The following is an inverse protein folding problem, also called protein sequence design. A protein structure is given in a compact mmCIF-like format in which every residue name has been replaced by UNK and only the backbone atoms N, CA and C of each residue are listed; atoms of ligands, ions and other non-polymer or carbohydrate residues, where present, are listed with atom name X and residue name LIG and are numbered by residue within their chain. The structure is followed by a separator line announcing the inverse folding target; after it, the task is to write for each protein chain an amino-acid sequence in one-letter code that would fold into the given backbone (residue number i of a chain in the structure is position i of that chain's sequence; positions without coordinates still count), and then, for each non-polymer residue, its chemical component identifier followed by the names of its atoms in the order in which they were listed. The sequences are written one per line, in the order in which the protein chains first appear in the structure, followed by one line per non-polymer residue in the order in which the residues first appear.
data_IF_244964470017
#
_entry.id   IF_244964470017
#
_cell.length_a   1.000
_cell.length_b   1.000
_cell.length_c   1.000
_cell.angle_alpha   90.00
_cell.angle_beta   90.00
_cell.angle_gamma   90.00
#
_symmetry.space_group_name_H-M   'P 1'
#
loop_
_entity.id
_entity.type
_entity.pdbx_description
1 polymer ?
#
# COMPACT_ATOMS: atom_id res chain seq x y z
N UNK A 1 21.57 -38.57 47.13
CA UNK A 1 22.21 -37.61 45.97
C UNK A 1 21.82 -37.58 45.03
N UNK A 2 21.04 -35.83 44.86
CA UNK A 2 20.18 -35.38 43.82
C UNK A 2 20.87 -34.57 42.99
N UNK A 3 21.58 -34.83 41.69
CA UNK A 3 21.76 -33.37 40.57
C UNK A 3 20.71 -33.68 39.68
N UNK A 4 19.74 -32.85 39.43
CA UNK A 4 18.85 -32.21 38.32
C UNK A 4 19.78 -32.44 36.98
N UNK A 5 18.85 -32.07 35.95
CA UNK A 5 19.04 -32.22 34.44
C UNK A 5 18.41 -31.08 34.23
N UNK A 6 19.22 -30.50 33.32
CA UNK A 6 18.62 -29.53 31.74
C UNK A 6 19.74 -28.26 31.54
N UNK A 7 20.31 -28.43 30.63
CA UNK A 7 20.04 -28.35 28.78
C UNK A 7 19.96 -26.91 28.90
N UNK A 8 20.04 -26.14 27.52
CA UNK A 8 20.78 -26.31 26.44
C UNK A 8 20.88 -24.40 26.50
N UNK A 9 22.36 -23.88 25.61
CA UNK A 9 23.05 -23.39 24.63
C UNK A 9 22.47 -22.32 24.14
N UNK A 10 23.48 -21.64 23.91
CA UNK A 10 23.40 -20.35 23.05
C UNK A 10 24.95 -20.13 22.37
N UNK A 11 25.10 -20.95 20.90
CA UNK A 11 26.03 -20.57 20.03
C UNK A 11 26.13 -18.53 19.85
N UNK A 12 27.03 -18.08 20.58
CA UNK A 12 27.57 -16.91 19.50
C UNK A 12 28.65 -16.67 18.81
N UNK A 13 28.36 -16.57 17.44
CA UNK A 13 28.96 -16.64 16.20
C UNK A 13 29.19 -14.71 16.01
N UNK A 14 30.63 -14.39 16.20
CA UNK A 14 31.36 -14.02 15.66
C UNK A 14 30.97 -12.42 15.33
N UNK A 15 31.78 -11.26 15.52
CA UNK A 15 32.06 -10.02 15.27
C UNK A 15 33.39 -10.16 15.33
N UNK A 16 34.15 -9.86 14.47
CA UNK A 16 35.12 -8.69 13.76
C UNK A 16 35.16 -8.33 12.18
N UNK A 17 34.53 -7.22 12.14
CA UNK A 17 35.41 -6.35 10.30
C UNK A 17 36.91 -6.38 10.32
N UNK A 18 37.46 -7.08 9.28
CA UNK A 18 38.90 -6.43 9.03
C UNK A 18 38.40 -5.83 7.11
N UNK A 19 39.13 -4.68 6.88
CA UNK A 19 39.26 -4.01 5.78
C UNK A 19 39.66 -4.90 4.69
N UNK A 20 38.95 -4.89 3.73
CA UNK A 20 40.10 -5.18 2.08
C UNK A 20 39.62 -4.27 1.17
N UNK A 21 40.56 -3.25 0.60
CA UNK A 21 40.99 -2.72 -0.99
C UNK A 21 39.98 -2.47 -1.82
N UNK A 22 39.52 -1.39 -2.01
CA UNK A 22 39.68 -0.58 -3.21
C UNK A 22 39.46 -1.02 -4.64
N UNK A 23 38.52 -0.78 -5.55
CA UNK A 23 38.37 -0.76 -6.81
C UNK A 23 37.48 -0.10 -7.07
N UNK A 24 37.93 1.42 -7.86
CA UNK A 24 36.56 2.27 -8.21
C UNK A 24 35.67 1.56 -9.08
N UNK A 25 34.31 1.52 -9.35
CA UNK A 25 33.43 1.44 -9.87
C UNK A 25 32.53 2.66 -10.32
N UNK A 26 31.97 3.40 -11.33
CA UNK A 26 31.24 4.38 -11.52
C UNK A 26 29.92 4.60 -10.40
N UNK A 27 29.59 6.05 -10.63
CA UNK A 27 28.33 6.43 -10.29
C UNK A 27 27.02 5.43 -10.80
N UNK A 28 26.71 4.35 -10.32
CA UNK A 28 25.54 3.91 -10.71
C UNK A 28 24.41 5.30 -11.52
N UNK A 29 24.10 5.55 -12.43
CA UNK A 29 23.46 6.23 -12.83
C UNK A 29 22.17 4.96 -12.58
N UNK A 30 21.51 4.83 -11.83
CA UNK A 30 20.66 4.64 -11.48
C UNK A 30 19.47 5.28 -12.93
N UNK A 31 19.58 4.75 -14.23
CA UNK A 31 18.55 4.88 -14.72
C UNK A 31 17.55 4.25 -14.90
N UNK A 32 16.57 5.92 -13.82
CA UNK A 32 15.56 5.58 -13.97
C UNK A 32 14.54 5.34 -15.29
N UNK A 33 14.56 3.86 -15.16
CA UNK A 33 13.44 3.13 -16.35
C UNK A 33 12.24 3.68 -15.56
N UNK A 34 11.21 4.85 -15.49
CA UNK A 34 10.32 5.36 -15.70
C UNK A 34 9.68 4.79 -16.73
N UNK A 35 9.34 3.02 -16.83
CA UNK A 35 8.78 2.62 -17.56
C UNK A 35 7.35 3.26 -17.36
N UNK A 36 7.31 4.14 -18.27
CA UNK A 36 5.42 4.82 -18.51
C UNK A 36 4.38 3.59 -19.12
N UNK A 37 4.40 2.69 -17.95
CA UNK A 37 3.39 1.80 -17.87
C UNK A 37 1.84 3.01 -17.76
N UNK A 38 1.18 3.09 -18.97
CA UNK A 38 0.03 3.19 -19.04
C UNK A 38 -0.85 2.29 -18.54
N UNK A 39 -1.27 3.09 -17.19
CA UNK A 39 -1.81 2.41 -16.51
C UNK A 39 -3.41 2.16 -16.68
N UNK A 40 -4.10 1.17 -17.39
CA UNK A 40 -5.61 1.26 -17.82
C UNK A 40 -6.39 0.92 -17.10
N UNK A 41 -6.96 2.15 -16.18
CA UNK A 41 -8.10 1.85 -15.14
C UNK A 41 -9.00 1.14 -15.77
N UNK A 42 -9.65 -0.43 -15.34
CA UNK A 42 -10.99 -0.20 -15.27
C UNK A 42 -11.88 0.92 -14.70
N UNK A 43 -12.86 0.83 -15.73
CA UNK A 43 -13.80 2.06 -15.65
C UNK A 43 -14.49 2.37 -14.12
N UNK A 44 -14.77 0.88 -13.79
CA UNK A 44 -15.70 0.64 -12.32
C UNK A 44 -14.68 -0.55 -11.80
N UNK A 45 -14.35 -0.05 -10.33
CA UNK A 45 -13.85 -1.19 -9.83
C UNK A 45 -15.10 -1.51 -8.43
N UNK A 46 -14.54 -2.55 -8.21
CA UNK A 46 -15.34 -3.48 -6.72
C UNK A 46 -13.97 -3.76 -5.82
N UNK A 47 -14.08 -2.77 -4.57
CA UNK A 47 -13.26 -3.06 -4.02
C UNK A 47 -13.77 -3.70 -2.37
N UNK A 48 -12.49 -4.68 -1.94
CA UNK A 48 -13.54 -5.43 -0.94
C UNK A 48 -12.32 -4.92 0.47
N UNK A 49 -12.67 -4.71 1.47
CA UNK A 49 -12.24 -5.12 2.94
C UNK A 49 -11.02 -5.96 2.85
N UNK A 50 -9.65 -5.37 3.05
CA UNK A 50 -8.37 -6.50 3.40
C UNK A 50 -7.39 -6.54 2.23
N UNK A 51 -7.98 -7.12 1.35
CA UNK A 51 -7.11 -7.45 0.41
C UNK A 51 -7.14 -6.47 -1.21
N UNK A 52 -7.95 -5.35 -1.72
CA UNK A 52 -7.78 -4.99 -2.41
C UNK A 52 -7.02 -3.07 -2.49
N UNK A 53 -6.25 -3.04 -3.60
CA UNK A 53 -5.50 -1.84 -4.24
C UNK A 53 -5.99 -1.45 -4.78
N UNK A 54 -6.33 -0.01 -5.06
CA UNK A 54 -6.07 1.11 -6.20
C UNK A 54 -4.70 1.72 -6.42
N UNK A 55 -4.12 1.44 -7.66
CA UNK A 55 -2.69 1.97 -7.63
C UNK A 55 -2.92 2.24 -8.61
N UNK A 56 -1.74 3.91 -9.09
CA UNK A 56 -1.10 4.72 -10.03
C UNK A 56 0.30 3.99 -10.72
N UNK A 57 0.57 2.77 -10.34
CA UNK A 57 1.76 2.57 -10.42
C UNK A 57 2.74 2.91 -9.94
N UNK A 58 2.75 4.71 -9.12
CA UNK A 58 3.49 4.82 -7.93
C UNK A 58 2.83 4.88 -7.26
N UNK A 59 1.66 5.25 -6.75
CA UNK A 59 0.90 5.14 -5.66
C UNK A 59 0.24 4.14 -5.42
N UNK A 60 -0.35 3.48 -4.06
CA UNK A 60 -1.05 2.25 -3.57
C UNK A 60 -2.02 2.78 -2.73
N UNK A 61 -3.15 2.26 -2.57
CA UNK A 61 -3.94 2.62 -1.20
C UNK A 61 -5.01 1.44 -1.37
N UNK A 62 -4.95 1.18 -0.26
CA UNK A 62 -5.98 -0.31 0.72
C UNK A 62 -7.30 0.20 0.98
N UNK A 63 -8.29 -0.20 0.48
CA UNK A 63 -9.53 0.32 1.23
C UNK A 63 -9.65 -0.85 2.42
N UNK A 64 -9.65 0.09 3.71
CA UNK A 64 -9.86 -0.68 4.90
C UNK A 64 -11.22 -0.79 5.44
N UNK A 65 -12.05 -1.09 4.52
CA UNK A 65 -13.76 -0.63 4.70
C UNK A 65 -14.31 0.45 5.43
N UNK A 66 -15.20 0.52 6.16
CA UNK A 66 -15.84 1.41 6.44
C UNK A 66 -15.75 1.89 7.90
N UNK A 67 -15.50 3.21 8.03
CA UNK A 67 -15.25 3.53 9.84
C UNK A 67 -17.08 3.91 10.00
N UNK A 68 -17.58 3.42 10.94
CA UNK A 68 -19.19 3.91 11.41
C UNK A 68 -19.80 3.39 10.33
N UNK A 69 -20.87 4.45 10.04
CA UNK A 69 -21.94 3.81 8.91
C UNK A 69 -21.87 5.16 8.05
N UNK A 70 -21.18 6.13 7.94
CA UNK A 70 -21.16 7.42 7.05
C UNK A 70 -19.78 7.16 6.29
N UNK A 71 -18.78 6.28 6.52
CA UNK A 71 -17.27 7.27 6.52
C UNK A 71 -16.53 5.62 5.48
N UNK A 72 -16.32 5.86 4.43
CA UNK A 72 -15.18 4.45 4.03
C UNK A 72 -13.96 5.36 3.90
N UNK A 73 -13.00 4.28 4.42
CA UNK A 73 -11.06 4.31 5.15
C UNK A 73 -10.59 4.24 3.71
N UNK A 74 -9.58 4.98 3.65
CA UNK A 74 -8.11 4.37 2.67
C UNK A 74 -6.91 4.58 3.37
N UNK A 75 -5.82 3.83 2.90
CA UNK A 75 -4.41 3.79 3.89
C UNK A 75 -3.56 3.82 2.29
N UNK A 76 -2.47 4.36 2.63
CA UNK A 76 -1.64 4.23 1.83
C UNK A 76 -0.53 3.13 2.24
N UNK A 77 0.16 2.31 1.28
CA UNK A 77 0.33 0.75 1.21
C UNK A 77 1.87 0.87 1.22
N UNK A 78 2.54 1.72 0.13
CA UNK A 78 3.94 1.77 -0.17
C UNK A 78 5.13 2.27 0.56
N UNK A 79 4.14 3.02 1.58
CA UNK A 79 5.92 4.13 2.16
C UNK A 79 6.06 4.50 3.62
N UNK A 80 7.10 4.59 3.78
CA UNK A 80 7.48 4.90 5.57
C UNK A 80 6.87 5.62 6.03
N UNK A 81 5.44 6.43 5.19
CA UNK A 81 4.51 7.65 5.71
C UNK A 81 3.56 7.00 5.81
N UNK A 82 2.52 6.84 6.82
CA UNK A 82 0.97 6.48 6.33
C UNK A 82 0.20 7.71 6.20
N UNK A 83 -0.52 7.13 4.83
CA UNK A 83 -1.50 8.50 4.56
C UNK A 83 -2.57 7.85 4.67
N UNK A 84 -3.72 8.41 5.52
CA UNK A 84 -5.27 7.89 5.96
C UNK A 84 -5.62 8.65 5.12
N UNK A 85 -6.54 8.27 4.28
CA UNK A 85 -7.81 9.04 3.68
C UNK A 85 -9.78 8.80 4.19
N UNK A 86 -10.59 9.37 4.41
CA UNK A 86 -11.59 9.17 4.92
C UNK A 86 -12.62 10.26 3.98
N UNK A 87 -13.55 9.55 3.66
CA UNK A 87 -14.40 9.76 2.72
C UNK A 87 -15.85 9.49 2.69
N UNK A 88 -16.68 9.95 2.65
CA UNK A 88 -18.30 9.54 3.01
C UNK A 88 -18.96 8.72 2.02
N UNK A 89 -19.67 7.34 2.54
CA UNK A 89 -19.96 6.28 1.99
C UNK A 89 -21.31 7.03 1.74
N UNK A 90 -21.03 7.31 0.61
CA UNK A 90 -22.65 8.00 -0.15
C UNK A 90 -23.01 7.94 -1.14
N UNK A 91 -23.68 7.28 -2.07
CA UNK A 91 -24.13 7.17 -3.55
C UNK A 91 -23.53 8.36 -4.03
N UNK A 92 -22.70 8.86 -5.47
CA UNK A 92 -22.64 9.67 -5.93
C UNK A 92 -22.13 11.20 -5.60
N UNK A 93 -21.28 10.42 -4.44
CA UNK A 93 -19.89 11.33 -3.78
C UNK A 93 -18.65 11.04 -4.14
N UNK A 94 -18.35 12.09 -4.50
CA UNK A 94 -16.62 12.41 -5.56
C UNK A 94 -15.84 12.28 -4.33
N UNK A 95 -14.37 12.13 -4.62
CA UNK A 95 -13.23 11.97 -4.33
C UNK A 95 -12.07 11.81 -4.77
N UNK A 96 -10.65 12.21 -4.54
CA UNK A 96 -9.83 11.74 -4.99
C UNK A 96 -8.75 11.81 -3.83
N UNK A 97 -8.01 10.77 -4.14
CA UNK A 97 -7.07 10.05 -2.76
C UNK A 97 -5.62 11.02 -3.34
N UNK A 98 -5.05 11.05 -1.52
CA UNK A 98 -4.14 12.38 -2.08
C UNK A 98 -2.57 11.57 -2.98
N UNK A 99 -1.75 12.13 -3.67
CA UNK A 99 -0.86 11.29 -4.60
C UNK A 99 -1.45 11.08 -5.81
N UNK A 100 -2.50 10.70 -5.62
CA UNK A 100 -3.38 10.19 -7.28
C UNK A 100 -4.03 11.15 -7.74
N UNK A 101 -3.33 12.23 -8.04
CA UNK A 101 -3.99 13.51 -8.55
C UNK A 101 -4.61 13.55 -10.48
N UNK A 102 -4.29 11.93 -10.94
CA UNK A 102 -4.40 11.95 -12.49
C UNK A 102 -5.89 11.44 -12.24
N UNK A 103 -6.52 10.65 -11.11
CA UNK A 103 -7.87 10.25 -10.83
C UNK A 103 -8.87 10.92 -9.84
N UNK A 104 -9.99 10.77 -10.15
CA UNK A 104 -11.30 10.96 -9.06
C UNK A 104 -12.09 10.17 -9.20
N UNK A 105 -12.64 9.56 -8.29
CA UNK A 105 -13.28 8.59 -7.78
C UNK A 105 -15.10 8.92 -7.91
N UNK A 106 -15.88 8.01 -7.72
CA UNK A 106 -17.17 8.06 -7.44
C UNK A 106 -18.06 7.07 -6.87
N UNK A 107 -18.59 7.06 -5.87
CA UNK A 107 -19.17 6.03 -5.19
C UNK A 107 -20.71 5.60 -5.84
N UNK A 108 -20.95 4.35 -6.75
CA UNK A 108 -21.77 4.26 -6.85
C UNK A 108 -22.65 3.15 -6.35
N UNK A 109 -21.83 2.49 -5.79
CA UNK A 109 -22.74 1.43 -4.92
C UNK A 109 -21.80 0.78 -4.00
N UNK A 110 -22.29 0.57 -2.76
CA UNK A 110 -21.83 0.00 -1.37
C UNK A 110 -22.71 -1.15 -0.60
N UNK A 111 -22.15 -1.85 0.09
CA UNK A 111 -22.85 -2.64 1.49
C UNK A 111 -21.78 -2.87 2.27
N UNK A 112 -22.25 -2.41 3.22
CA UNK A 112 -21.38 -2.44 4.92
C UNK A 112 -21.72 -4.03 5.16
N UNK A 113 -22.63 -5.03 5.06
CA UNK A 113 -22.50 -6.38 5.74
C UNK A 113 -21.82 -6.96 4.48
N UNK A 114 -21.30 -7.00 3.35
CA UNK A 114 -20.39 -7.57 2.55
C UNK A 114 -18.98 -7.06 2.29
N UNK A 115 -19.01 -5.64 3.39
CA UNK A 115 -17.48 -5.12 3.03
C UNK A 115 -17.38 -4.74 1.88
N UNK A 116 -17.99 -4.06 0.77
CA UNK A 116 -17.33 -3.74 -0.05
C UNK A 116 -17.87 -2.30 -0.45
N UNK A 117 -17.21 -1.43 -1.66
CA UNK A 117 -17.34 -0.49 -2.45
C UNK A 117 -17.72 -0.65 -3.72
N UNK A 118 -18.52 -0.23 -4.26
CA UNK A 118 -17.90 0.03 -5.78
C UNK A 118 -17.99 1.68 -6.43
N UNK A 119 -16.72 1.51 -6.65
CA UNK A 119 -16.26 3.17 -7.55
C UNK A 119 -15.93 2.67 -8.75
N UNK A 120 -16.40 4.06 -9.43
CA UNK A 120 -16.44 4.55 -10.73
C UNK A 120 -14.70 5.03 -10.95
N UNK A 121 -14.26 5.29 -12.06
CA UNK A 121 -12.74 5.93 -12.10
C UNK A 121 -12.87 6.74 -13.21
N UNK A 122 -12.78 8.41 -12.78
CA UNK A 122 -12.74 9.13 -13.47
C UNK A 122 -11.49 9.83 -14.24
N UNK A 123 -10.77 8.88 -15.43
CA UNK A 123 -9.22 9.34 -15.26
C UNK A 123 -9.22 10.98 -15.89
N UNK A 124 -8.39 11.76 -14.91
CA UNK A 124 -8.45 13.38 -16.01
C UNK A 124 -7.01 13.23 -16.53
N UNK A 125 -7.72 14.31 -17.58
CA UNK A 125 -6.44 14.70 -18.52
C UNK A 125 -5.49 16.04 -17.85
#
# INVERSE_FOLDING_TARGET
MKKTIMLIGTISIVSTLLFGCAEAKEPIKEDTHSSNEEINYPKEVVLHTEDEIVSDGYVDYVFNGFIGEDTLSFEQSQYDKTYSSFHPAKIGYTFRLKEIESIQFEVIDFSRDQGFVKLKVIVMK
#
